data_IF_839154720920
#
_entry.id   IF_839154720920
#
_cell.length_a   1.000
_cell.length_b   1.000
_cell.length_c   1.000
_cell.angle_alpha   90.00
_cell.angle_beta   90.00
_cell.angle_gamma   90.00
#
_symmetry.space_group_name_H-M   'P 1'
#
loop_
_entity.id
_entity.type
_entity.pdbx_description
1 polymer ?
#
# COMPACT_ATOMS: atom_id res chain seq x y z
N UNK A 1 64.57 43.82 -15.29
CA UNK A 1 63.46 44.73 -13.96
C UNK A 1 62.19 43.90 -13.69
N UNK A 2 62.79 43.09 -12.45
CA UNK A 2 61.54 42.42 -12.12
C UNK A 2 60.09 42.16 -11.97
N UNK A 3 59.29 41.56 -12.42
CA UNK A 3 57.98 41.63 -12.26
C UNK A 3 57.84 39.83 -11.45
N UNK A 4 57.79 40.52 -10.20
CA UNK A 4 57.53 39.00 -9.65
C UNK A 4 55.79 38.95 -9.49
N UNK A 5 55.48 38.11 -10.16
CA UNK A 5 53.92 37.14 -10.35
C UNK A 5 53.79 36.91 -8.84
N UNK A 6 52.65 37.34 -8.13
CA UNK A 6 52.52 36.65 -7.00
C UNK A 6 50.69 36.13 -7.38
N UNK A 7 51.51 34.44 -7.24
CA UNK A 7 50.43 33.68 -7.18
C UNK A 7 49.04 33.43 -5.76
N UNK A 8 48.48 34.30 -5.94
CA UNK A 8 47.61 33.80 -4.89
C UNK A 8 47.24 32.44 -4.60
N UNK A 9 47.47 31.97 -3.56
CA UNK A 9 47.00 30.53 -2.98
C UNK A 9 45.17 30.85 -2.83
N UNK A 10 44.60 30.67 -3.74
CA UNK A 10 42.79 30.05 -3.64
C UNK A 10 43.04 28.57 -3.55
N UNK A 11 42.77 28.57 -2.14
CA UNK A 11 42.52 27.35 -1.51
C UNK A 11 40.94 26.91 -1.69
N UNK A 12 40.76 26.54 -2.60
CA UNK A 12 39.41 25.78 -3.03
C UNK A 12 39.07 25.04 -2.32
N UNK A 13 38.29 25.38 -0.59
CA UNK A 13 38.00 24.41 0.04
C UNK A 13 36.89 23.80 -0.66
N UNK A 14 37.17 22.44 -1.15
CA UNK A 14 36.14 21.67 -2.07
C UNK A 14 35.38 20.54 -0.57
N UNK A 15 34.34 21.79 -0.12
CA UNK A 15 33.79 20.95 0.58
C UNK A 15 32.94 20.01 0.03
N UNK A 16 33.22 18.96 -0.16
CA UNK A 16 32.20 17.66 -0.16
C UNK A 16 31.26 17.26 0.48
N UNK A 17 30.03 18.20 0.57
CA UNK A 17 28.94 17.51 1.18
C UNK A 17 28.44 16.26 0.19
N UNK A 18 29.54 15.42 0.74
CA UNK A 18 28.60 14.51 0.58
C UNK A 18 27.21 13.85 1.49
N UNK A 19 26.48 14.29 0.39
CA UNK A 19 24.93 13.63 0.84
C UNK A 19 24.94 12.47 0.30
N UNK A 20 25.35 11.86 2.26
CA UNK A 20 24.84 10.77 2.45
C UNK A 20 23.24 10.45 2.24
N UNK A 21 22.47 10.08 0.55
CA UNK A 21 21.49 9.51 0.84
C UNK A 21 21.33 8.48 1.68
N UNK A 22 20.92 9.02 3.13
CA UNK A 22 20.42 8.45 4.06
C UNK A 22 20.19 6.68 3.09
N UNK A 23 20.91 5.90 2.82
CA UNK A 23 20.30 4.06 1.70
C UNK A 23 19.53 3.69 2.77
N UNK A 24 18.11 3.55 2.92
CA UNK A 24 17.17 3.17 3.99
C UNK A 24 17.39 1.40 4.42
N UNK A 25 18.36 1.76 5.27
CA UNK A 25 18.85 -0.25 5.65
C UNK A 25 17.71 -1.16 6.30
N UNK A 26 17.60 -2.24 5.29
CA UNK A 26 16.81 -3.30 5.84
C UNK A 26 16.99 -3.23 7.65
N UNK A 27 16.08 -3.45 8.40
CA UNK A 27 15.97 -3.56 9.91
C UNK A 27 16.29 -5.11 10.23
N UNK A 28 17.03 -5.30 11.42
CA UNK A 28 17.63 -6.83 11.92
C UNK A 28 16.42 -7.94 11.94
N UNK A 29 17.05 -8.63 11.83
CA UNK A 29 16.13 -9.71 11.79
C UNK A 29 15.27 -9.61 12.96
N UNK A 30 15.44 -9.73 14.03
CA UNK A 30 14.43 -9.38 15.40
C UNK A 30 14.00 -8.42 15.89
N UNK A 31 14.39 -7.28 15.04
CA UNK A 31 13.90 -5.81 14.85
C UNK A 31 12.59 -6.10 13.99
N UNK A 32 12.86 -6.69 12.52
CA UNK A 32 11.92 -7.12 11.73
C UNK A 32 10.73 -8.10 12.26
N UNK A 33 11.21 -9.07 12.54
CA UNK A 33 9.83 -9.81 13.74
C UNK A 33 8.88 -9.24 14.65
N UNK A 34 9.56 -8.10 15.32
CA UNK A 34 8.85 -7.92 16.21
C UNK A 34 7.79 -6.51 15.30
N UNK A 35 8.26 -5.69 14.29
CA UNK A 35 7.41 -5.20 13.85
C UNK A 35 6.34 -6.21 13.09
N UNK A 36 6.47 -6.79 12.27
CA UNK A 36 5.26 -7.94 11.84
C UNK A 36 4.82 -8.24 12.74
N UNK A 37 4.85 -8.58 14.01
CA UNK A 37 4.34 -9.04 15.14
C UNK A 37 3.48 -7.97 15.58
N UNK A 38 3.80 -7.23 15.81
CA UNK A 38 3.05 -5.74 16.54
C UNK A 38 1.87 -5.74 15.91
N UNK A 39 1.96 -5.50 13.70
CA UNK A 39 1.07 -5.35 12.94
C UNK A 39 -0.15 -6.54 12.85
N UNK A 40 0.53 -7.76 12.88
CA UNK A 40 -0.14 -8.56 12.97
C UNK A 40 -1.52 -8.91 14.19
N UNK A 41 -0.61 -8.34 15.32
CA UNK A 41 -1.64 -8.25 16.34
C UNK A 41 -2.41 -7.31 16.76
N UNK A 42 -2.17 -5.98 16.10
CA UNK A 42 -3.06 -4.87 16.07
C UNK A 42 -4.32 -5.35 14.91
N UNK A 43 -4.02 -6.36 13.74
CA UNK A 43 -4.93 -6.59 12.82
C UNK A 43 -5.83 -7.89 13.43
N UNK A 44 -5.28 -8.71 14.10
CA UNK A 44 -6.14 -9.58 14.99
C UNK A 44 -6.99 -8.81 15.66
N UNK A 45 -7.34 -7.76 16.47
CA UNK A 45 -7.57 -7.16 17.28
C UNK A 45 -8.67 -5.63 16.90
N UNK A 46 -8.15 -5.71 15.54
CA UNK A 46 -9.54 -4.81 14.39
C UNK A 46 -10.41 -5.78 13.80
N UNK A 47 -11.40 -5.32 14.38
CA UNK A 47 -13.27 -5.93 14.24
C UNK A 47 -13.58 -5.20 12.97
N UNK A 48 -13.03 -3.77 12.63
CA UNK A 48 -14.10 -3.04 11.52
C UNK A 48 -12.82 -2.14 11.12
N UNK A 49 -12.93 -1.60 10.21
CA UNK A 49 -12.26 -0.33 9.56
C UNK A 49 -12.82 0.23 8.82
N UNK A 50 -12.69 1.83 8.86
CA UNK A 50 -13.45 2.68 8.01
C UNK A 50 -12.59 4.27 8.02
N UNK A 51 -12.22 4.22 6.45
CA UNK A 51 -11.17 5.65 5.96
C UNK A 51 -11.54 5.62 4.66
N UNK A 52 -11.02 7.30 4.09
CA UNK A 52 -11.12 7.91 2.89
C UNK A 52 -9.81 7.22 2.63
N UNK A 53 -9.67 7.55 0.92
CA UNK A 53 -8.36 7.01 0.35
C UNK A 53 -8.35 8.47 -0.63
N UNK A 54 -7.06 8.51 -0.66
CA UNK A 54 -6.79 9.14 -2.29
C UNK A 54 -5.61 8.06 -3.33
N UNK A 55 -5.90 7.78 -4.15
CA UNK A 55 -5.30 7.13 -5.23
C UNK A 55 -4.42 7.82 -5.97
N UNK A 56 -3.03 7.86 -6.56
CA UNK A 56 -2.60 8.16 -7.58
C UNK A 56 -2.09 6.67 -8.42
N UNK A 57 -2.56 7.37 -9.31
CA UNK A 57 -1.80 6.25 -10.27
C UNK A 57 -0.70 7.13 -11.09
N UNK A 58 0.64 6.77 -11.99
CA UNK A 58 1.25 7.17 -12.44
C UNK A 58 1.32 6.42 -13.77
N UNK A 59 1.02 6.66 -14.87
CA UNK A 59 1.04 6.05 -15.87
C UNK A 59 2.59 6.48 -16.39
N UNK A 60 3.62 5.57 -16.55
CA UNK A 60 4.77 5.37 -17.07
C UNK A 60 4.97 6.08 -18.75
N UNK A 61 4.18 5.33 -19.71
CA UNK A 61 4.19 5.40 -21.19
C UNK A 61 3.39 7.16 -21.56
N UNK A 62 2.45 7.06 -20.54
CA UNK A 62 2.00 8.84 -20.87
C UNK A 62 2.16 9.84 -20.13
N UNK A 63 3.39 9.66 -19.28
CA UNK A 63 4.03 10.46 -18.05
C UNK A 63 2.54 11.26 -17.82
N UNK A 64 1.45 10.51 -17.26
CA UNK A 64 0.63 11.26 -16.64
C UNK A 64 0.06 10.90 -15.17
N UNK A 65 -0.30 11.52 -14.48
CA UNK A 65 -0.53 10.83 -12.83
C UNK A 65 -2.48 10.82 -13.25
N UNK A 66 -3.34 9.80 -12.54
CA UNK A 66 -4.46 9.64 -12.33
C UNK A 66 -4.61 9.70 -11.06
N UNK A 67 -5.67 10.95 -10.51
CA UNK A 67 -5.85 10.58 -9.22
C UNK A 67 -7.42 10.35 -9.10
N UNK A 68 -7.79 9.79 -7.88
CA UNK A 68 -8.90 9.10 -8.01
C UNK A 68 -9.20 9.14 -6.43
N UNK A 69 -10.33 9.58 -5.30
CA UNK A 69 -10.96 9.40 -4.12
C UNK A 69 -11.97 8.54 -3.95
N UNK A 70 -11.78 8.19 -2.83
CA UNK A 70 -13.20 7.39 -2.70
C UNK A 70 -13.26 6.91 -0.54
N UNK A 71 -13.86 5.61 -0.76
CA UNK A 71 -13.80 5.06 1.22
C UNK A 71 -13.72 3.53 0.75
N UNK A 72 -13.26 3.71 2.12
CA UNK A 72 -12.99 1.86 2.55
C UNK A 72 -13.55 2.07 3.60
N UNK A 73 -14.52 0.26 3.50
CA UNK A 73 -14.82 -0.21 5.04
C UNK A 73 -14.88 -1.74 4.66
N UNK A 74 -14.54 -1.60 6.01
CA UNK A 74 -13.46 -3.42 6.21
C UNK A 74 -14.52 -3.85 7.42
N UNK A 75 -15.41 -5.11 7.53
CA UNK A 75 -15.73 -5.25 8.83
C UNK A 75 -15.28 -6.98 9.62
N UNK A 76 -14.78 -7.55 10.14
CA UNK A 76 -14.15 -8.48 10.31
C UNK A 76 -15.05 -9.98 10.07
N UNK A 77 -14.30 -10.61 9.13
CA UNK A 77 -14.02 -11.64 8.56
C UNK A 77 -13.97 -11.53 7.12
N UNK A 78 -15.25 -11.58 5.97
CA UNK A 78 -14.83 -11.33 4.85
C UNK A 78 -16.09 -10.08 4.50
N UNK A 79 -15.97 -8.99 5.31
CA UNK A 79 -16.80 -8.12 4.50
C UNK A 79 -15.59 -6.70 4.04
N UNK A 80 -15.78 -6.12 3.04
CA UNK A 80 -14.96 -5.26 2.86
C UNK A 80 -15.75 -4.37 1.21
N UNK A 81 -15.99 -2.84 1.63
CA UNK A 81 -16.36 -2.37 0.80
C UNK A 81 -15.51 -1.48 0.21
N UNK A 82 -14.99 -0.94 -0.91
CA UNK A 82 -14.32 -0.11 -1.72
C UNK A 82 -15.07 0.32 -2.49
N UNK A 83 -14.92 1.88 -2.36
CA UNK A 83 -15.88 2.89 -3.68
C UNK A 83 -15.25 3.91 -4.11
N UNK A 84 -14.58 3.89 -5.06
CA UNK A 84 -14.61 5.07 -6.05
C UNK A 84 -15.73 6.64 -6.05
N UNK A 85 -15.34 7.68 -5.38
CA UNK A 85 -16.57 8.83 -5.60
C UNK A 85 -15.61 9.76 -6.27
N UNK A 86 -14.64 9.81 -6.85
CA UNK A 86 -13.91 10.49 -7.92
C UNK A 86 -12.95 10.66 -8.56
N UNK A 87 -12.85 10.32 -9.65
CA UNK A 87 -13.50 11.22 -10.83
C UNK A 87 -14.90 10.80 -11.35
N UNK A 88 -15.13 9.35 -10.89
CA UNK A 88 -15.81 8.22 -11.55
C UNK A 88 -16.40 7.24 -10.47
N UNK A 89 -17.99 7.22 -10.36
CA UNK A 89 -18.08 6.27 -9.07
C UNK A 89 -17.87 4.98 -9.82
N UNK A 90 -17.56 4.01 -8.95
CA UNK A 90 -17.19 2.31 -9.03
C UNK A 90 -17.13 1.94 -7.74
N UNK A 91 -18.16 0.99 -7.20
CA UNK A 91 -17.91 0.23 -6.12
C UNK A 91 -17.64 -1.30 -6.19
N UNK A 92 -16.56 -1.73 -5.14
CA UNK A 92 -16.26 -2.96 -5.35
C UNK A 92 -16.99 -3.17 -3.66
N UNK A 93 -18.17 -4.55 -3.81
CA UNK A 93 -18.66 -4.71 -2.25
C UNK A 93 -18.19 -6.58 -2.30
N UNK A 94 -17.34 -7.14 -1.32
CA UNK A 94 -17.09 -8.58 -0.58
C UNK A 94 -18.19 -8.66 0.11
N UNK A 95 -18.86 -9.37 0.51
CA UNK A 95 -19.97 -9.98 1.33
C UNK A 95 -19.70 -11.23 1.98
N UNK A 96 -18.78 -11.84 2.04
CA UNK A 96 -19.21 -13.30 2.34
C UNK A 96 -18.57 -14.27 1.01
N UNK A 97 -19.05 -14.92 0.03
CA UNK A 97 -18.87 -15.54 -0.66
C UNK A 97 -19.29 -14.81 -2.55
N UNK A 98 -19.85 -13.44 -2.13
CA UNK A 98 -20.61 -12.46 -2.72
C UNK A 98 -20.33 -11.25 -3.11
N UNK A 99 -19.27 -11.10 -4.58
CA UNK A 99 -18.98 -9.87 -5.32
C UNK A 99 -19.55 -9.04 -6.13
N UNK A 100 -19.78 -7.65 -5.48
CA UNK A 100 -21.05 -6.72 -6.36
C UNK A 100 -19.95 -5.65 -6.69
N UNK A 101 -19.47 -5.39 -8.47
CA UNK A 101 -19.06 -4.73 -8.90
C UNK A 101 -20.07 -3.47 -9.63
N UNK A 102 -20.00 -2.46 -9.39
CA UNK A 102 -21.15 -1.41 -10.04
C UNK A 102 -20.63 -0.35 -9.96
N UNK A 103 -21.13 0.16 -11.37
CA UNK A 103 -20.01 1.42 -11.33
C UNK A 103 -21.81 2.21 -12.38
N UNK A 104 -21.95 3.35 -12.28
CA UNK A 104 -22.87 4.10 -13.30
C UNK A 104 -23.79 3.39 -14.25
N UNK A 105 -23.42 2.45 -14.86
CA UNK A 105 -23.98 1.70 -15.97
C UNK A 105 -24.38 0.45 -15.65
N UNK A 106 -23.98 -0.13 -15.00
CA UNK A 106 -23.98 -2.03 -14.44
C UNK A 106 -23.77 -2.31 -13.39
N UNK A 107 -24.41 -2.87 -12.33
CA UNK A 107 -24.36 -3.90 -11.74
C UNK A 107 -24.12 -5.38 -11.58
N UNK A 108 -22.99 -6.10 -11.69
CA UNK A 108 -23.08 -7.60 -11.36
C UNK A 108 -22.72 -7.97 -10.34
N UNK A 109 -23.40 -9.22 -10.31
CA UNK A 109 -23.33 -9.80 -8.70
C UNK A 109 -22.66 -11.26 -8.95
N UNK A 110 -21.57 -11.44 -8.91
CA UNK A 110 -20.68 -12.58 -9.32
C UNK A 110 -20.92 -13.71 -7.58
N UNK A 111 -20.45 -14.83 -7.82
CA UNK A 111 -19.60 -15.46 -6.67
C UNK A 111 -18.53 -15.91 -6.66
N UNK A 112 -17.71 -15.35 -4.91
CA UNK A 112 -16.10 -15.56 -5.42
C UNK A 112 -15.63 -17.03 -5.58
N UNK A 113 -16.68 -17.93 -5.58
CA UNK A 113 -16.19 -19.29 -5.36
C UNK A 113 -16.56 -19.73 -7.03
N UNK A 114 -17.23 -19.30 -8.04
CA UNK A 114 -17.21 -19.45 -9.26
C UNK A 114 -15.80 -18.69 -10.27
N UNK A 115 -14.83 -17.81 -9.49
CA UNK A 115 -13.29 -17.76 -9.99
C UNK A 115 -12.73 -17.59 -9.39
N UNK A 116 -11.63 -17.90 -9.59
CA UNK A 116 -10.41 -18.01 -8.95
C UNK A 116 -9.72 -16.42 -9.20
N UNK A 117 -9.98 -15.90 -9.95
CA UNK A 117 -9.69 -14.66 -10.20
C UNK A 117 -10.17 -13.21 -9.08
N UNK A 118 -11.32 -13.93 -8.70
CA UNK A 118 -12.74 -13.27 -7.59
C UNK A 118 -12.20 -13.58 -6.03
N UNK A 119 -11.45 -14.53 -6.03
CA UNK A 119 -11.08 -15.15 -4.69
C UNK A 119 -10.05 -14.47 -4.43
N UNK A 120 -8.44 -14.42 -5.46
CA UNK A 120 -7.61 -14.04 -4.97
C UNK A 120 -7.41 -12.62 -4.92
N UNK A 121 -8.13 -11.72 -5.58
CA UNK A 121 -8.46 -10.29 -5.43
C UNK A 121 -9.06 -9.81 -4.27
N UNK A 122 -9.93 -10.87 -3.61
CA UNK A 122 -10.56 -10.37 -2.44
C UNK A 122 -9.57 -10.95 -1.45
N UNK A 123 -9.00 -11.69 -1.98
CA UNK A 123 -7.72 -12.36 -0.65
C UNK A 123 -6.82 -11.29 -0.15
N UNK A 124 -6.05 -10.79 -1.77
CA UNK A 124 -5.41 -9.94 -1.58
C UNK A 124 -5.52 -8.77 -1.00
N UNK A 125 -6.87 -8.18 -1.06
CA UNK A 125 -7.43 -6.58 -0.38
C UNK A 125 -7.57 -7.18 0.80
N UNK A 126 -8.06 -7.90 1.47
CA UNK A 126 -8.31 -8.53 2.75
C UNK A 126 -6.92 -8.49 3.59
N UNK A 127 -6.28 -9.09 2.90
CA UNK A 127 -4.95 -9.55 3.50
C UNK A 127 -3.96 -7.88 3.72
N UNK A 128 -4.05 -7.61 2.74
CA UNK A 128 -3.25 -5.91 2.89
C UNK A 128 -3.61 -5.21 3.62
N UNK A 129 -5.14 -5.19 4.00
CA UNK A 129 -6.22 -4.32 4.69
C UNK A 129 -5.57 -4.59 6.39
N UNK A 130 -5.33 -6.07 6.48
CA UNK A 130 -4.86 -6.22 7.84
C UNK A 130 -3.99 -7.02 8.13
N UNK A 131 -3.09 -6.18 6.84
CA UNK A 131 -1.45 -6.78 7.26
C UNK A 131 -1.23 -8.03 6.95
N UNK A 132 -1.98 -8.57 7.02
CA UNK A 132 -1.80 -10.54 7.28
C UNK A 132 -0.80 -10.98 6.17
N UNK A 133 -0.77 -10.29 5.04
CA UNK A 133 0.47 -10.61 3.97
C UNK A 133 1.82 -10.09 4.61
N UNK A 134 1.81 -9.41 5.57
CA UNK A 134 3.33 -9.65 6.03
C UNK A 134 3.71 -10.65 6.67
N UNK A 135 2.95 -11.67 7.63
CA UNK A 135 2.87 -12.79 7.98
C UNK A 135 3.23 -13.85 7.42
N UNK A 136 2.52 -14.06 5.96
CA UNK A 136 2.56 -15.60 5.33
C UNK A 136 3.47 -15.01 4.38
N UNK A 137 5.04 -15.47 3.78
CA UNK A 137 5.81 -15.43 3.65
C UNK A 137 5.46 -16.21 2.07
N UNK A 138 4.59 -17.21 1.75
CA UNK A 138 3.77 -17.92 0.39
C UNK A 138 3.38 -16.79 -0.58
N UNK A 139 3.29 -15.80 -0.56
CA UNK A 139 3.41 -14.93 -1.38
C UNK A 139 3.82 -14.31 -1.82
N UNK A 140 4.50 -14.02 -0.52
CA UNK A 140 5.83 -12.73 -0.77
C UNK A 140 6.74 -12.43 0.01
N UNK A 141 7.97 -12.28 -0.58
CA UNK A 141 9.53 -12.25 -0.01
C UNK A 141 9.11 -10.93 0.72
N UNK A 142 9.39 -10.92 2.07
CA UNK A 142 8.52 -9.73 2.75
C UNK A 142 10.43 -8.88 3.64
N UNK A 143 10.82 -7.74 3.20
CA UNK A 143 11.81 -7.06 3.93
C UNK A 143 11.60 -6.14 4.61
N UNK A 144 11.48 -5.54 6.01
CA UNK A 144 11.02 -4.24 7.10
C UNK A 144 12.58 -3.28 6.96
N UNK A 145 12.02 -2.24 6.72
CA UNK A 145 13.02 -1.28 6.73
C UNK A 145 11.97 0.02 7.80
N UNK A 146 13.14 0.48 8.49
CA UNK A 146 12.76 1.82 9.69
C UNK A 146 13.53 2.57 8.79
N UNK A 147 12.76 4.14 8.88
CA UNK A 147 13.54 5.38 9.02
C UNK A 147 12.57 6.32 9.74
N UNK A 148 12.96 7.33 9.85
CA UNK A 148 12.57 9.02 10.62
C UNK A 148 11.07 8.13 11.33
N UNK A 149 10.85 7.29 12.02
CA UNK A 149 10.12 6.62 12.88
C UNK A 149 8.64 6.35 12.48
N UNK A 150 8.99 5.87 10.83
CA UNK A 150 8.00 5.13 10.12
C UNK A 150 8.57 3.84 10.17
N UNK A 151 7.53 2.78 9.50
CA UNK A 151 8.26 1.55 9.49
C UNK A 151 7.64 1.37 7.77
N UNK A 152 8.67 0.43 7.08
CA UNK A 152 8.23 0.36 5.53
C UNK A 152 8.42 -1.13 5.20
N UNK A 153 7.49 -2.03 4.68
CA UNK A 153 7.37 -3.72 4.58
C UNK A 153 7.28 -3.53 2.66
N UNK A 154 8.43 -3.92 2.84
CA UNK A 154 8.68 -3.78 0.84
C UNK A 154 8.78 -5.46 0.79
N UNK A 155 7.65 -5.77 -0.64
CA UNK A 155 7.06 -7.50 -0.62
C UNK A 155 7.26 -7.62 -1.68
N UNK A 156 8.46 -8.57 -2.14
CA UNK A 156 8.34 -9.39 -3.84
C UNK A 156 7.39 -10.13 -3.83
N UNK A 157 6.76 -10.25 -5.13
CA UNK A 157 5.64 -11.20 -4.86
C UNK A 157 6.55 -12.54 -5.65
N UNK A 158 6.26 -14.01 -5.15
CA UNK A 158 6.57 -15.11 -5.30
C UNK A 158 5.59 -16.26 -6.51
N UNK A 159 4.15 -15.47 -6.16
CA UNK A 159 3.48 -15.97 -7.22
C UNK A 159 3.56 -15.71 -8.22
N UNK A 160 3.84 -16.73 -9.59
CA UNK A 160 3.59 -16.44 -10.76
C UNK A 160 2.83 -15.27 -11.28
N UNK A 161 1.91 -15.06 -10.89
CA UNK A 161 0.71 -14.94 -11.26
C UNK A 161 0.81 -13.22 -10.61
N UNK A 162 1.21 -13.00 -9.57
CA UNK A 162 0.87 -11.66 -9.15
C UNK A 162 2.60 -11.19 -9.59
N UNK A 163 3.73 -11.86 -9.74
CA UNK A 163 4.93 -11.40 -10.13
C UNK A 163 4.97 -10.94 -11.94
N UNK A 164 4.22 -11.54 -12.42
CA UNK A 164 3.30 -11.04 -13.88
C UNK A 164 2.85 -9.50 -13.73
N UNK A 165 2.02 -9.40 -12.81
CA UNK A 165 1.64 -8.12 -13.05
C UNK A 165 2.78 -6.94 -12.15
N UNK A 166 3.26 -7.26 -10.61
CA UNK A 166 3.83 -6.45 -9.94
C UNK A 166 5.13 -6.82 -9.87
N UNK A 167 6.10 -6.11 -9.73
CA UNK A 167 7.40 -6.24 -9.72
C UNK A 167 7.65 -5.55 -7.71
N UNK A 168 6.83 -4.69 -7.17
CA UNK A 168 7.38 -4.65 -5.63
C UNK A 168 6.10 -3.77 -5.16
N UNK A 169 5.30 -4.45 -3.95
CA UNK A 169 4.67 -4.14 -3.15
C UNK A 169 5.09 -3.33 -2.47
N UNK A 170 5.03 -1.76 -1.77
CA UNK A 170 5.23 -1.25 -0.78
C UNK A 170 4.28 -0.99 0.19
N UNK A 171 4.55 -1.09 1.74
CA UNK A 171 3.75 -0.55 2.70
C UNK A 171 4.14 0.19 3.40
N UNK A 172 3.51 1.55 3.50
CA UNK A 172 3.70 2.20 4.74
C UNK A 172 2.96 1.83 5.95
N UNK A 173 4.07 1.89 6.95
CA UNK A 173 3.22 1.67 8.59
C UNK A 173 3.62 2.52 9.16
N UNK A 174 2.04 2.85 9.50
CA UNK A 174 2.20 4.01 11.08
C UNK A 174 2.98 3.29 12.59
N UNK A 175 3.41 3.32 12.84
CA UNK A 175 4.27 2.34 14.21
C UNK A 175 2.81 2.70 15.47
N UNK A 176 2.25 3.74 15.38
CA UNK A 176 1.32 4.59 16.66
C UNK A 176 0.53 3.33 16.31
N UNK A 177 -0.51 3.93 15.08
CA UNK A 177 -1.60 3.63 14.32
C UNK A 177 -1.15 1.65 14.57
N UNK A 178 -0.17 1.28 14.54
CA UNK A 178 0.34 -0.12 13.99
C UNK A 178 -0.90 -0.56 12.86
N UNK A 179 -0.79 -0.48 11.74
CA UNK A 179 -1.24 -0.68 10.32
C UNK A 179 -0.58 -0.12 9.41
N UNK A 180 -1.33 -0.88 8.00
CA UNK A 180 -0.65 0.22 7.07
C UNK A 180 -1.70 1.64 6.69
N UNK A 181 -1.02 2.45 6.53
CA UNK A 181 -1.20 3.80 6.24
C UNK A 181 -0.97 4.33 4.51
N UNK A 182 -0.12 3.61 4.00
CA UNK A 182 0.18 4.30 2.42
C UNK A 182 0.51 2.81 1.71
N UNK A 183 -0.10 2.33 0.72
CA UNK A 183 0.23 1.11 -0.20
C UNK A 183 0.97 1.79 -1.38
N UNK A 184 2.06 1.32 -2.08
CA UNK A 184 2.57 1.41 -3.44
C UNK A 184 2.75 0.09 -3.75
N UNK A 185 2.05 0.62 -5.32
CA UNK A 185 2.48 -0.68 -5.88
C UNK A 185 3.24 -0.47 -7.19
N UNK A 186 4.50 -1.53 -7.73
CA UNK A 186 5.31 -0.65 -9.06
C UNK A 186 4.86 -2.02 -9.79
N UNK A 187 4.13 -2.05 -10.86
CA UNK A 187 3.62 -2.72 -12.36
C UNK A 187 4.83 -2.71 -12.49
N UNK A 188 4.41 -4.17 -13.70
CA UNK A 188 5.82 -4.45 -14.57
C UNK A 188 6.03 -3.64 -15.51
N UNK A 189 4.85 -3.24 -15.80
CA UNK A 189 4.37 -2.27 -17.45
C UNK A 189 5.69 -0.88 -17.08
N UNK A 190 6.04 -0.56 -15.66
CA UNK A 190 6.59 0.51 -15.02
C UNK A 190 5.85 1.66 -14.69
N UNK A 191 4.32 1.54 -14.70
CA UNK A 191 3.04 2.27 -14.16
C UNK A 191 3.66 2.13 -12.62
N UNK A 192 2.93 3.09 -11.67
CA UNK A 192 2.92 2.92 -10.23
C UNK A 192 1.71 3.71 -9.73
N UNK A 193 1.31 3.08 -8.61
CA UNK A 193 -0.04 3.24 -7.98
C UNK A 193 0.36 3.23 -6.66
N UNK A 194 -0.07 4.61 -6.00
CA UNK A 194 0.00 4.83 -4.63
C UNK A 194 -1.01 5.30 -3.75
N UNK A 195 -1.54 4.41 -2.90
CA UNK A 195 -2.80 4.77 -2.14
C UNK A 195 -2.86 5.32 -0.80
N UNK A 196 -3.53 6.39 -0.56
CA UNK A 196 -3.11 7.13 0.68
C UNK A 196 -4.51 6.95 1.76
N UNK A 197 -4.43 6.16 3.07
CA UNK A 197 -5.48 6.48 3.62
C UNK A 197 -6.03 7.39 4.75
N UNK A 198 -6.42 8.01 4.33
CA UNK A 198 -7.42 9.02 5.18
C UNK A 198 -8.33 9.11 6.28
N UNK A 199 -8.20 9.88 7.34
CA UNK A 199 -9.31 9.94 8.24
C UNK A 199 -9.50 8.54 8.88
N UNK A 200 -8.90 7.55 9.60
CA UNK A 200 -9.16 6.00 9.69
C UNK A 200 -9.79 6.19 10.82
N UNK A 201 -10.82 5.03 11.06
CA UNK A 201 -11.29 4.78 12.20
C UNK A 201 -11.28 3.41 12.52
N UNK A 202 -11.18 2.86 13.51
CA UNK A 202 -10.76 1.54 13.85
C UNK A 202 -12.25 0.72 15.04
N UNK A 203 -12.68 -0.08 14.60
CA UNK A 203 -13.55 -0.81 15.29
C UNK A 203 -14.76 -0.17 15.72
N UNK A 204 -15.11 0.73 15.12
CA UNK A 204 -16.25 1.32 15.44
C UNK A 204 -17.51 0.75 14.64
N UNK A 205 -18.72 1.16 14.89
CA UNK A 205 -20.25 0.43 14.10
C UNK A 205 -19.75 0.81 12.86
N UNK A 206 -20.30 -0.14 12.06
CA UNK A 206 -20.94 -0.04 10.34
C UNK A 206 -21.85 -0.74 10.55
N UNK A 207 -22.68 -0.28 9.95
CA UNK A 207 -24.31 -0.40 8.97
C UNK A 207 -24.00 -1.66 8.22
N UNK A 208 -24.48 -2.63 8.95
CA UNK A 208 -24.71 -4.11 7.00
C UNK A 208 -24.63 -3.64 6.26
N UNK A 209 -25.86 -2.67 6.09
CA UNK A 209 -26.28 -2.19 4.42
C UNK A 209 -25.19 -1.66 3.82
N UNK A 210 -24.19 -1.30 4.28
CA UNK A 210 -23.32 -0.53 3.41
C UNK A 210 -22.27 -1.78 3.11
N UNK A 211 -22.29 -3.22 3.56
CA UNK A 211 -21.71 -4.23 2.64
C UNK A 211 -22.78 -5.39 1.95
N UNK A 212 -24.13 -4.07 1.68
CA UNK A 212 -24.99 -4.72 0.68
C UNK A 212 -24.61 -5.73 -0.58
N UNK A 213 -25.19 -6.47 -1.25
CA UNK A 213 -24.63 -6.85 -2.05
C UNK A 213 -25.93 -7.79 -3.07
N UNK A 214 -26.98 -6.34 -3.15
CA UNK A 214 -28.38 -6.38 -3.91
C UNK A 214 -28.44 -5.93 -5.10
#
# INVERSE_FOLDING_TARGET
MKKIMRYGFIACLLACLSVCALAQQPAGTDESRKMVAEVCAAAAEMTSLQCDFVQVKQLSLLQTALTSKGKMYYRGGDRLRWEYTSPYTYTFVLNGDRVMLKSSEKTDVVSVRSSRMFQEIARIMLNSVTGRCLADESDFKVTMYKADGQWEARLVPQQKEMAALFSEVRLHIDPKLRMVTVVELKERSGDTTRIEMKNVRKNGTIDDAVFSVQ
#
